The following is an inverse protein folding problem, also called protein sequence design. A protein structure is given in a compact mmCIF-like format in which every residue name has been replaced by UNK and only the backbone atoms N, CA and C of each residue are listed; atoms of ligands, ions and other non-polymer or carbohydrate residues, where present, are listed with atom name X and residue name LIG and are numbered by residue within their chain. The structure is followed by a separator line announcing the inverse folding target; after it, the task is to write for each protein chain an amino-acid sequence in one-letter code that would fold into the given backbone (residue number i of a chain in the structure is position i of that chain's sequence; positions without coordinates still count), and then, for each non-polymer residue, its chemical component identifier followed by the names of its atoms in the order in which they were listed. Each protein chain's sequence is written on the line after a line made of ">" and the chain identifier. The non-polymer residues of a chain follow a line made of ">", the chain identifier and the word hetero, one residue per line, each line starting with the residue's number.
data_IF_799851953143
#
_entry.id   IF_799851953143
#
_cell.length_a   1.000
_cell.length_b   1.000
_cell.length_c   1.000
_cell.angle_alpha   90.00
_cell.angle_beta   90.00
_cell.angle_gamma   90.00
#
_symmetry.space_group_name_H-M   'P 1'
#
loop_
_entity.id
_entity.type
_entity.pdbx_description
1 polymer ?
#
# COMPACT_ATOMS: atom_id res chain seq x y z
N UNK A 1 8.92 27.19 50.88
CA UNK A 1 8.32 26.21 50.25
C UNK A 1 7.06 26.36 49.36
N UNK A 2 7.00 26.47 48.46
CA UNK A 2 5.90 26.94 47.47
C UNK A 2 5.37 25.51 46.41
N UNK A 3 4.62 24.66 46.74
CA UNK A 3 3.93 23.68 46.14
C UNK A 3 3.01 24.44 44.92
N UNK A 4 3.62 23.63 43.82
CA UNK A 4 3.13 24.16 42.10
C UNK A 4 2.21 22.92 41.96
N UNK A 5 0.93 23.39 41.93
CA UNK A 5 -0.35 22.51 41.47
C UNK A 5 -0.40 22.57 39.79
N UNK A 6 -0.56 21.62 39.47
CA UNK A 6 -0.46 20.91 37.91
C UNK A 6 -2.23 21.40 37.76
N UNK A 7 -2.69 22.77 36.92
CA UNK A 7 -3.63 23.00 36.18
C UNK A 7 -3.58 24.33 35.65
N UNK A 8 -3.21 24.46 34.74
CA UNK A 8 -3.27 25.50 33.60
C UNK A 8 -2.23 25.32 32.66
N UNK A 9 -1.95 24.58 31.89
CA UNK A 9 -1.30 24.22 30.51
C UNK A 9 -3.24 24.04 29.21
N UNK A 10 -3.69 25.13 29.24
CA UNK A 10 -4.14 25.18 28.08
C UNK A 10 -3.63 25.01 26.58
N UNK A 11 -2.97 24.36 26.45
CA UNK A 11 -2.45 24.19 24.91
C UNK A 11 -3.44 24.80 23.79
N UNK A 12 -3.47 26.14 23.85
CA UNK A 12 -4.34 27.17 22.59
C UNK A 12 -3.44 26.36 21.54
N UNK A 13 -3.79 25.51 20.69
CA UNK A 13 -4.05 24.93 19.43
C UNK A 13 -4.01 26.65 18.85
N UNK A 14 -2.98 27.08 18.01
CA UNK A 14 -3.04 27.91 17.43
C UNK A 14 -3.72 27.44 16.07
N UNK A 15 -5.16 28.43 15.50
CA UNK A 15 -5.81 28.15 14.58
C UNK A 15 -5.06 28.36 13.39
N UNK A 16 -4.69 27.93 12.21
CA UNK A 16 -3.13 27.71 11.20
C UNK A 16 -3.84 29.04 10.60
N UNK A 17 -3.01 30.19 10.43
CA UNK A 17 -3.66 31.38 9.42
C UNK A 17 -3.42 31.29 8.10
N UNK A 18 -4.77 31.49 7.58
CA UNK A 18 -4.68 31.48 6.11
C UNK A 18 -3.70 31.47 4.84
N UNK A 19 -2.50 32.30 5.65
CA UNK A 19 -1.44 32.29 4.90
C UNK A 19 -0.70 31.20 4.46
N UNK A 20 -0.73 29.91 5.75
CA UNK A 20 -0.14 28.35 6.00
C UNK A 20 -0.60 27.52 5.15
N UNK A 21 -1.90 27.22 4.95
CA UNK A 21 -2.53 26.83 3.76
C UNK A 21 -2.19 26.47 2.71
N UNK A 22 -1.88 25.48 1.90
CA UNK A 22 -1.59 25.54 0.40
C UNK A 22 -2.95 24.83 0.07
N UNK A 23 -3.89 23.74 0.13
CA UNK A 23 -4.73 23.38 -0.31
C UNK A 23 -6.09 23.53 0.73
N UNK A 24 -7.11 24.05 0.66
CA UNK A 24 -8.16 24.37 1.29
C UNK A 24 -9.52 23.55 0.22
N UNK A 25 -10.14 22.49 1.06
CA UNK A 25 -11.15 21.59 0.66
C UNK A 25 -12.25 21.97 1.58
N UNK A 26 -13.47 22.30 1.37
CA UNK A 26 -14.68 22.99 2.17
C UNK A 26 -15.91 22.49 1.40
N UNK A 27 -16.50 21.48 2.33
CA UNK A 27 -18.21 20.80 1.86
C UNK A 27 -18.01 19.83 0.74
N UNK A 28 -16.84 18.99 -0.29
CA UNK A 28 -16.68 18.21 -1.18
C UNK A 28 -17.12 17.35 -1.43
N UNK A 29 -18.05 17.27 -2.25
CA UNK A 29 -19.31 15.88 -3.03
C UNK A 29 -18.71 15.87 -4.67
N UNK A 30 -18.59 14.56 -4.54
CA UNK A 30 -18.00 14.30 -6.08
C UNK A 30 -18.99 13.61 -6.30
N UNK A 31 -19.97 13.50 -7.66
CA UNK A 31 -21.39 12.01 -7.84
C UNK A 31 -20.19 11.83 -9.60
N UNK A 32 -20.61 10.48 -9.91
CA UNK A 32 -20.63 10.16 -10.59
C UNK A 32 -22.09 9.51 -10.97
N UNK A 33 -22.64 9.44 -12.95
CA UNK A 33 -23.64 8.41 -12.91
C UNK A 33 -23.40 7.39 -13.60
N UNK A 34 -23.89 6.32 -13.21
CA UNK A 34 -23.81 4.97 -13.61
C UNK A 34 -24.51 4.19 -14.48
N UNK A 35 -24.42 4.20 -15.91
CA UNK A 35 -25.53 3.59 -16.41
C UNK A 35 -25.71 1.54 -16.30
N UNK A 36 -26.74 1.52 -15.54
CA UNK A 36 -27.31 0.89 -15.14
C UNK A 36 -27.66 -0.18 -16.53
N UNK A 37 -26.91 -0.98 -17.54
CA UNK A 37 -27.10 -1.71 -18.33
C UNK A 37 -27.99 -2.74 -18.08
N UNK A 38 -28.92 -2.53 -17.77
CA UNK A 38 -30.10 -4.05 -16.96
C UNK A 38 -30.20 -4.46 -18.90
N UNK A 39 -30.26 -5.75 -19.19
CA UNK A 39 -30.32 -6.26 -20.39
C UNK A 39 -31.82 -6.35 -20.65
N UNK A 40 -32.46 -5.17 -21.11
CA UNK A 40 -34.21 -5.07 -21.23
C UNK A 40 -34.35 -6.22 -22.19
N UNK A 41 -34.97 -7.68 -21.56
CA UNK A 41 -35.99 -8.06 -22.48
C UNK A 41 -37.02 -7.48 -23.69
N UNK A 42 -37.18 -7.68 -24.83
CA UNK A 42 -37.65 -6.89 -25.74
C UNK A 42 -39.30 -6.64 -25.17
N UNK A 43 -39.69 -7.79 -24.50
CA UNK A 43 -40.81 -8.05 -23.83
C UNK A 43 -41.47 -6.66 -22.82
N UNK A 44 -40.06 -6.10 -22.17
CA UNK A 44 -40.45 -4.87 -21.26
C UNK A 44 -40.47 -3.24 -22.36
N UNK A 45 -40.26 -3.14 -23.71
CA UNK A 45 -40.24 -2.56 -24.35
C UNK A 45 -41.91 -2.20 -24.40
N UNK A 46 -42.80 -2.49 -24.48
CA UNK A 46 -44.19 -3.33 -25.06
C UNK A 46 -44.73 -2.79 -23.65
N UNK A 47 -44.92 -2.65 -22.53
CA UNK A 47 -45.53 -2.66 -21.53
C UNK A 47 -45.43 -1.86 -20.40
N UNK A 48 -44.51 -0.95 -20.79
CA UNK A 48 -44.45 0.46 -20.01
C UNK A 48 -44.81 1.47 -20.22
N UNK A 49 -46.08 1.83 -20.19
CA UNK A 49 -46.53 2.97 -20.62
C UNK A 49 -46.89 3.87 -19.42
N UNK A 50 -46.15 3.63 -18.54
CA UNK A 50 -46.15 4.74 -16.83
C UNK A 50 -44.54 4.05 -16.66
N UNK A 51 -43.49 4.96 -16.40
CA UNK A 51 -42.30 5.08 -15.04
C UNK A 51 -40.95 4.84 -15.96
N UNK A 52 -40.74 6.12 -16.56
CA UNK A 52 -39.47 6.53 -16.75
C UNK A 52 -38.58 6.04 -15.85
N UNK A 53 -38.28 4.77 -16.12
CA UNK A 53 -37.04 3.66 -15.46
C UNK A 53 -35.86 4.64 -15.42
N UNK A 54 -34.72 5.09 -14.22
CA UNK A 54 -34.04 5.94 -13.86
C UNK A 54 -32.80 5.01 -14.45
N UNK A 55 -32.87 5.38 -15.45
CA UNK A 55 -31.41 4.76 -16.45
C UNK A 55 -30.27 4.97 -15.40
N UNK A 56 -29.82 6.04 -15.17
CA UNK A 56 -29.06 6.29 -14.38
C UNK A 56 -29.07 5.45 -12.57
N UNK A 57 -27.92 5.17 -12.08
CA UNK A 57 -27.75 5.35 -10.73
C UNK A 57 -26.29 6.08 -10.54
N UNK A 58 -27.31 6.77 -9.19
CA UNK A 58 -26.30 8.17 -8.59
C UNK A 58 -24.88 7.47 -8.10
N UNK A 59 -23.79 7.32 -8.19
CA UNK A 59 -22.55 6.84 -7.66
C UNK A 59 -21.99 8.23 -6.74
N UNK A 60 -21.94 8.25 -5.16
CA UNK A 60 -21.38 9.35 -4.60
C UNK A 60 -19.81 9.06 -3.70
N UNK A 61 -18.88 9.75 -4.78
CA UNK A 61 -17.36 8.92 -4.58
C UNK A 61 -16.91 9.66 -3.18
N UNK A 62 -17.51 11.22 -3.20
CA UNK A 62 -17.09 12.04 -1.63
C UNK A 62 -18.39 12.51 -1.27
N UNK A 63 -18.86 12.74 -0.10
CA UNK A 63 -19.59 13.00 0.58
C UNK A 63 -19.49 13.98 1.62
N UNK A 64 -18.22 14.85 0.93
CA UNK A 64 -18.55 15.78 1.79
C UNK A 64 -17.06 15.69 2.54
N UNK A 65 -15.94 16.50 2.31
CA UNK A 65 -14.93 16.33 2.64
C UNK A 65 -14.40 18.07 2.91
N UNK A 66 -14.06 17.85 4.39
CA UNK A 66 -13.46 19.38 4.69
C UNK A 66 -12.00 18.43 4.92
N UNK A 67 -10.93 19.50 4.52
CA UNK A 67 -9.71 19.04 4.46
C UNK A 67 -8.58 20.16 4.46
N UNK A 68 -7.31 20.48 5.41
CA UNK A 68 -6.88 21.42 4.69
C UNK A 68 -5.25 20.65 5.15
N UNK A 69 -4.73 21.61 3.80
CA UNK A 69 -3.61 20.78 3.63
C UNK A 69 -2.10 21.81 4.04
N UNK A 70 -1.09 22.01 4.89
CA UNK A 70 -0.60 22.90 5.28
C UNK A 70 0.35 22.85 3.85
N UNK A 71 0.85 24.66 4.01
CA UNK A 71 2.40 24.73 3.27
C UNK A 71 3.67 24.20 3.61
N UNK A 72 3.89 23.41 2.33
CA UNK A 72 5.79 22.72 2.79
C UNK A 72 5.47 21.90 3.36
N UNK A 73 4.73 21.03 3.85
CA UNK A 73 4.22 19.73 4.24
C UNK A 73 4.40 18.61 3.66
N UNK A 74 4.71 17.54 3.89
CA UNK A 74 3.96 16.34 2.75
C UNK A 74 3.49 15.59 3.35
N UNK A 75 2.10 15.26 2.43
CA UNK A 75 0.90 15.41 3.56
C UNK A 75 0.48 13.89 2.56
N UNK A 76 0.02 12.97 3.22
CA UNK A 76 -0.56 11.60 3.12
C UNK A 76 -2.02 11.18 2.82
N UNK A 77 -2.27 10.61 2.05
CA UNK A 77 -4.14 10.10 1.55
C UNK A 77 -4.02 8.73 1.38
N UNK A 78 -4.79 8.21 2.48
CA UNK A 78 -4.61 6.62 3.05
C UNK A 78 -6.31 6.17 3.21
N UNK A 79 -6.01 4.62 2.49
CA UNK A 79 -7.63 4.20 2.57
C UNK A 79 -7.98 2.68 1.85
N UNK A 80 -8.74 2.08 1.79
CA UNK A 80 -9.01 1.02 1.17
C UNK A 80 -9.13 1.46 -0.61
N UNK A 81 -8.90 0.60 -1.86
CA UNK A 81 -9.36 0.92 -2.67
C UNK A 81 -10.97 1.08 -3.13
N UNK A 82 -11.50 2.11 -3.89
CA UNK A 82 -12.48 2.67 -3.70
C UNK A 82 -12.90 4.01 -2.47
N UNK A 83 -12.07 4.23 -2.05
CA UNK A 83 -12.33 4.96 -1.13
C UNK A 83 -12.56 6.55 -1.27
N UNK A 84 -12.02 6.81 -2.23
CA UNK A 84 -12.34 8.39 -3.03
C UNK A 84 -10.66 9.16 -3.21
N UNK A 85 -9.52 8.44 -3.00
CA UNK A 85 -8.45 9.07 -2.47
C UNK A 85 -8.01 9.19 -4.03
N UNK A 86 -8.02 8.81 -5.37
CA UNK A 86 -7.92 9.30 -6.95
C UNK A 86 -8.79 10.06 -7.49
N UNK A 87 -9.98 10.08 -6.88
CA UNK A 87 -10.94 11.15 -6.92
C UNK A 87 -10.63 12.16 -6.57
N UNK A 88 -10.47 12.45 -5.20
CA UNK A 88 -10.15 13.92 -4.72
C UNK A 88 -8.87 14.02 -5.00
N UNK A 89 -7.49 13.31 -5.46
CA UNK A 89 -6.71 13.99 -6.19
C UNK A 89 -6.71 14.90 -6.93
N UNK A 90 -8.05 14.27 -8.44
CA UNK A 90 -8.10 14.94 -9.65
C UNK A 90 -9.01 16.04 -9.35
N UNK A 91 -9.76 16.05 -8.25
CA UNK A 91 -10.83 17.35 -8.33
C UNK A 91 -9.56 18.38 -7.75
N UNK A 92 -8.71 18.02 -6.77
CA UNK A 92 -7.58 19.43 -6.44
C UNK A 92 -6.28 19.32 -7.59
N UNK A 93 -6.13 18.55 -8.07
CA UNK A 93 -5.36 18.72 -9.65
C UNK A 93 -6.37 19.54 -10.60
N UNK A 94 -7.77 20.04 -10.61
CA UNK A 94 -8.41 20.39 -11.48
C UNK A 94 -8.73 19.82 -12.31
N UNK A 95 -8.47 18.72 -12.73
CA UNK A 95 -9.17 17.73 -13.66
C UNK A 95 -10.09 17.13 -13.91
N UNK A 96 -10.73 17.37 -12.42
CA UNK A 96 -12.54 16.98 -12.02
C UNK A 96 -12.98 17.88 -11.78
N UNK A 97 -14.58 18.77 -11.84
CA UNK A 97 -15.13 19.83 -10.83
C UNK A 97 -15.82 18.76 -9.62
N UNK A 98 -15.69 19.34 -8.31
CA UNK A 98 -16.67 19.03 -7.10
C UNK A 98 -18.19 19.08 -8.05
N UNK A 99 -19.03 18.41 -7.54
CA UNK A 99 -20.46 18.18 -7.43
C UNK A 99 -21.17 19.41 -6.75
N UNK A 100 -20.63 19.26 -5.87
CA UNK A 100 -20.77 20.36 -4.38
C UNK A 100 -19.45 20.74 -3.58
N UNK A 101 -19.45 21.96 -2.88
CA UNK A 101 -18.36 22.57 -2.13
C UNK A 101 -17.23 23.16 -3.19
N UNK A 102 -16.35 23.31 -2.19
CA UNK A 102 -15.17 24.60 -3.15
C UNK A 102 -13.50 23.75 -2.68
N UNK A 103 -12.80 24.00 -3.90
CA UNK A 103 -11.36 23.67 -3.37
C UNK A 103 -10.73 25.01 -3.86
N UNK A 104 -10.02 25.46 -2.99
CA UNK A 104 -8.81 26.13 -3.26
C UNK A 104 -7.45 26.10 -3.27
N UNK A 105 -6.83 26.26 -4.31
CA UNK A 105 -5.01 26.23 -4.26
C UNK A 105 -4.00 27.53 -4.32
N UNK A 106 -2.91 27.77 -3.43
CA UNK A 106 -2.24 28.99 -3.06
C UNK A 106 -1.01 28.52 -3.78
N UNK A 107 -0.94 28.15 -5.11
CA UNK A 107 0.35 28.02 -6.14
C UNK A 107 0.09 26.81 -7.10
N UNK A 108 1.05 26.82 -7.95
CA UNK A 108 1.36 26.46 -9.15
C UNK A 108 1.52 24.27 -8.42
N UNK A 109 0.13 24.01 -9.28
CA UNK A 109 0.20 22.33 -8.53
C UNK A 109 0.65 21.91 -10.44
N UNK A 110 1.85 20.61 -9.96
CA UNK A 110 2.18 19.57 -10.70
C UNK A 110 1.39 18.65 -9.78
N UNK A 111 0.61 17.74 -10.91
CA UNK A 111 0.10 16.34 -10.75
C UNK A 111 0.22 14.89 -11.69
N UNK A 112 1.15 14.57 -11.12
CA UNK A 112 1.76 13.15 -11.15
C UNK A 112 0.49 11.91 -11.85
N UNK A 113 -0.86 12.54 -11.78
CA UNK A 113 -2.11 11.59 -11.97
C UNK A 113 -1.75 11.02 -12.84
N UNK A 114 -1.55 11.14 -14.00
CA UNK A 114 -1.34 10.43 -15.18
C UNK A 114 -0.04 10.64 -16.56
N UNK A 115 1.12 10.13 -15.96
CA UNK A 115 1.77 10.59 -16.42
C UNK A 115 2.47 10.39 -17.96
N UNK A 116 2.69 12.07 -18.26
CA UNK A 116 2.78 11.24 -19.64
C UNK A 116 1.64 11.86 -20.62
N UNK A 117 0.62 12.12 -19.52
CA UNK A 117 -0.70 12.74 -20.02
C UNK A 117 -0.28 14.34 -20.78
N UNK A 118 -1.00 14.38 -21.99
CA UNK A 118 -1.02 15.34 -23.06
C UNK A 118 0.07 15.33 -23.91
N UNK A 119 1.48 13.92 -23.63
CA UNK A 119 2.36 14.05 -24.76
C UNK A 119 1.81 13.60 -26.11
N UNK A 120 2.36 14.37 -27.32
CA UNK A 120 2.02 14.03 -28.78
C UNK A 120 2.79 13.13 -29.48
N UNK A 121 2.28 11.61 -29.77
CA UNK A 121 2.88 10.95 -30.32
C UNK A 121 4.43 11.20 -31.17
N UNK A 122 3.88 11.95 -31.80
CA UNK A 122 4.79 12.21 -33.60
C UNK A 122 6.12 13.21 -32.95
N UNK A 123 5.57 13.82 -31.54
CA UNK A 123 6.71 14.82 -31.38
C UNK A 123 7.95 14.09 -30.71
N UNK A 124 8.73 14.74 -30.88
CA UNK A 124 10.25 14.21 -29.94
C UNK A 124 9.75 14.25 -28.32
N UNK A 125 10.68 13.70 -27.82
CA UNK A 125 10.68 13.66 -26.47
C UNK A 125 10.98 15.53 -25.91
N UNK A 126 12.22 16.04 -26.24
CA UNK A 126 12.20 17.58 -26.33
C UNK A 126 11.21 18.20 -26.79
N UNK A 127 10.63 18.25 -27.61
CA UNK A 127 9.11 18.72 -28.01
C UNK A 127 7.67 18.66 -27.00
N UNK A 128 8.20 17.40 -26.72
CA UNK A 128 6.56 17.24 -25.99
C UNK A 128 7.27 17.65 -23.97
N UNK A 129 8.18 18.00 -23.92
CA UNK A 129 9.00 18.75 -22.62
C UNK A 129 8.50 20.26 -22.73
N UNK A 130 8.45 20.65 -23.97
CA UNK A 130 7.92 22.34 -24.34
C UNK A 130 6.39 22.52 -24.14
N UNK A 131 5.71 21.00 -24.81
CA UNK A 131 4.42 21.01 -24.75
C UNK A 131 4.01 21.19 -23.16
N UNK A 132 4.24 19.91 -22.39
CA UNK A 132 4.01 19.57 -21.03
C UNK A 132 4.36 20.96 -20.64
N UNK A 133 5.47 21.53 -20.39
CA UNK A 133 5.90 22.52 -19.67
C UNK A 133 4.75 24.01 -19.71
N UNK A 134 4.89 23.95 -21.14
CA UNK A 134 3.57 25.30 -21.34
C UNK A 134 2.40 25.16 -21.02
N UNK A 135 1.87 23.58 -20.92
CA UNK A 135 0.63 22.94 -19.84
C UNK A 135 0.34 23.45 -18.86
N UNK A 136 1.50 23.92 -18.29
CA UNK A 136 1.84 23.68 -16.79
C UNK A 136 1.57 24.84 -16.59
N UNK A 137 1.77 25.84 -17.49
CA UNK A 137 1.73 27.48 -17.49
C UNK A 137 2.79 28.22 -17.26
N UNK A 138 4.09 27.07 -17.66
CA UNK A 138 5.65 27.79 -17.75
C UNK A 138 5.81 28.64 -19.11
N UNK A 139 6.49 29.35 -18.71
CA UNK A 139 6.95 30.44 -20.01
C UNK A 139 8.57 29.59 -20.57
N UNK A 140 8.67 29.97 -21.80
CA UNK A 140 9.65 28.95 -22.85
C UNK A 140 11.14 29.53 -22.17
N UNK A 141 11.38 30.45 -21.47
CA UNK A 141 12.63 30.83 -20.28
C UNK A 141 12.83 29.68 -19.44
N UNK A 142 11.86 29.49 -18.71
CA UNK A 142 11.62 28.52 -17.67
C UNK A 142 12.30 26.81 -17.97
N UNK A 143 11.27 26.62 -19.48
CA UNK A 143 11.15 25.46 -20.11
C UNK A 143 12.90 25.41 -20.37
N UNK A 144 13.24 26.36 -20.74
CA UNK A 144 14.81 26.06 -21.43
C UNK A 144 15.70 25.39 -20.39
N UNK A 145 15.44 26.67 -19.20
CA UNK A 145 16.56 26.57 -17.92
C UNK A 145 16.15 25.08 -17.37
N UNK A 146 15.43 24.75 -17.36
CA UNK A 146 15.24 23.06 -16.85
C UNK A 146 15.29 21.91 -17.76
N UNK A 147 15.74 22.16 -18.95
CA UNK A 147 15.56 21.14 -20.38
C UNK A 147 17.09 20.01 -19.89
N UNK A 148 17.96 20.50 -19.59
CA UNK A 148 19.18 19.81 -19.16
C UNK A 148 19.26 18.74 -18.04
N UNK A 149 18.11 19.52 -17.27
CA UNK A 149 17.86 18.56 -15.81
C UNK A 149 16.68 17.36 -16.06
N UNK A 150 15.73 17.63 -16.76
CA UNK A 150 15.02 17.20 -16.96
C UNK A 150 15.39 15.48 -17.78
N UNK A 151 16.14 15.90 -19.08
CA UNK A 151 16.87 15.30 -20.07
C UNK A 151 17.76 13.98 -19.10
N UNK A 152 18.61 15.32 -17.97
CA UNK A 152 19.60 14.07 -17.47
C UNK A 152 18.78 13.40 -16.10
N UNK A 153 17.88 13.70 -15.87
CA UNK A 153 16.85 13.01 -14.90
C UNK A 153 16.20 11.84 -14.98
N UNK A 154 15.64 12.34 -16.68
CA UNK A 154 15.31 10.83 -17.31
C UNK A 154 16.27 9.54 -17.64
N UNK A 155 17.54 10.42 -17.84
CA UNK A 155 18.37 9.23 -18.46
C UNK A 155 18.01 9.26 -20.06
N UNK A 156 17.68 9.79 -21.03
CA UNK A 156 16.63 9.70 -22.42
C UNK A 156 17.47 10.70 -23.21
N UNK A 157 18.94 10.84 -23.20
CA UNK A 157 19.95 12.04 -23.49
C UNK A 157 19.71 10.99 -25.45
N UNK A 158 20.29 9.71 -25.76
CA UNK A 158 20.58 9.28 -26.63
C UNK A 158 18.62 9.20 -27.37
N UNK A 159 17.99 9.78 -26.73
CA UNK A 159 16.31 9.54 -27.56
C UNK A 159 15.57 10.36 -27.32
N UNK A 160 15.97 11.42 -26.50
CA UNK A 160 15.45 12.52 -26.35
C UNK A 160 14.53 13.21 -27.93
N UNK A 161 15.18 13.25 -28.77
CA UNK A 161 15.28 13.92 -30.35
C UNK A 161 14.24 12.54 -30.87
N UNK A 162 13.94 12.11 -30.67
CA UNK A 162 13.16 10.83 -30.94
C UNK A 162 11.68 10.85 -30.88
N UNK A 163 10.67 10.96 -31.94
CA UNK A 163 9.60 11.14 -31.48
C UNK A 163 9.19 9.60 -30.61
N UNK A 164 8.01 9.93 -29.79
CA UNK A 164 7.68 9.32 -28.38
C UNK A 164 7.08 8.19 -28.44
N UNK A 165 6.23 8.48 -29.58
CA UNK A 165 5.30 6.92 -29.88
C UNK A 165 6.47 6.00 -30.26
N UNK A 166 7.88 5.81 -30.03
CA UNK A 166 8.74 4.65 -30.60
C UNK A 166 9.50 4.23 -28.70
N UNK A 167 9.14 5.40 -27.70
CA UNK A 167 9.23 5.08 -26.75
C UNK A 167 8.75 3.61 -26.07
N UNK A 168 9.62 2.77 -25.02
CA UNK A 168 8.82 1.92 -24.31
C UNK A 168 7.88 2.51 -22.85
N UNK A 169 7.27 1.86 -22.51
CA UNK A 169 6.01 2.18 -20.83
C UNK A 169 7.30 2.81 -20.61
N UNK A 170 8.64 2.25 -20.03
CA UNK A 170 9.64 3.00 -19.23
C UNK A 170 9.63 4.14 -19.45
N UNK A 171 10.24 4.27 -20.55
CA UNK A 171 10.99 5.65 -20.86
C UNK A 171 9.61 6.67 -21.01
N UNK A 172 8.36 6.42 -21.62
CA UNK A 172 7.81 7.26 -21.61
C UNK A 172 7.42 7.93 -20.09
N UNK A 173 7.35 6.81 -19.10
CA UNK A 173 6.69 7.31 -17.58
C UNK A 173 8.20 8.08 -17.14
N UNK A 174 9.41 7.73 -17.63
CA UNK A 174 10.88 8.30 -17.04
C UNK A 174 11.03 9.90 -17.61
N UNK A 175 10.54 9.86 -18.72
CA UNK A 175 9.95 11.45 -19.51
C UNK A 175 9.12 12.35 -18.73
N UNK A 176 7.87 11.51 -18.35
CA UNK A 176 6.49 12.20 -17.57
C UNK A 176 7.18 12.40 -15.92
N UNK A 177 7.81 11.80 -15.30
CA UNK A 177 7.98 11.95 -14.39
C UNK A 177 9.11 12.95 -13.89
N UNK A 178 10.50 13.27 -15.21
CA UNK A 178 11.40 14.13 -14.91
C UNK A 178 10.78 15.33 -15.13
N UNK A 179 9.91 15.45 -16.22
CA UNK A 179 9.02 16.60 -16.67
C UNK A 179 8.29 17.28 -15.17
N UNK A 180 7.48 16.99 -14.73
CA UNK A 180 6.54 17.36 -13.35
C UNK A 180 7.50 17.51 -12.08
N UNK A 181 8.63 16.91 -12.01
CA UNK A 181 9.54 17.01 -10.67
C UNK A 181 10.52 18.41 -10.77
N UNK A 182 11.31 18.38 -12.20
CA UNK A 182 12.07 19.43 -12.50
C UNK A 182 11.06 20.74 -12.84
N UNK A 183 10.06 21.15 -12.88
CA UNK A 183 9.33 22.25 -13.30
C UNK A 183 9.23 22.91 -12.12
N UNK A 184 9.81 23.11 -10.63
CA UNK A 184 9.55 23.63 -9.94
C UNK A 184 8.22 23.59 -9.17
N UNK A 185 7.48 22.73 -9.00
CA UNK A 185 6.53 22.96 -8.76
C UNK A 185 6.32 23.88 -6.84
N UNK A 186 5.11 24.35 -6.62
CA UNK A 186 4.75 24.73 -5.51
C UNK A 186 4.18 23.79 -4.68
N UNK A 187 3.30 22.69 -5.42
CA UNK A 187 2.20 21.89 -4.71
C UNK A 187 2.54 20.81 -5.64
N UNK A 188 3.01 19.33 -5.26
CA UNK A 188 3.40 18.58 -6.02
C UNK A 188 2.44 17.19 -5.40
N UNK A 189 1.54 16.88 -6.50
CA UNK A 189 0.62 15.53 -6.64
C UNK A 189 0.97 14.12 -7.35
N UNK A 190 1.45 13.27 -6.24
CA UNK A 190 1.76 12.09 -6.49
C UNK A 190 1.16 11.36 -5.87
N UNK A 191 0.80 9.88 -7.14
CA UNK A 191 -0.05 8.76 -7.07
C UNK A 191 0.65 8.01 -6.88
N UNK A 192 -0.01 6.33 -7.05
CA UNK A 192 1.06 5.54 -6.79
C UNK A 192 2.08 4.94 -8.09
N UNK A 193 2.18 6.39 -8.63
CA UNK A 193 3.16 5.63 -9.82
C UNK A 193 4.90 5.85 -9.75
N UNK A 194 4.98 6.28 -8.31
CA UNK A 194 6.78 6.59 -8.37
C UNK A 194 7.09 5.47 -7.98
N UNK A 195 6.43 3.93 -7.89
CA UNK A 195 6.92 2.73 -8.19
C UNK A 195 7.29 2.31 -9.55
N UNK A 196 7.16 2.93 -10.82
CA UNK A 196 7.59 2.80 -12.04
C UNK A 196 9.12 3.04 -12.52
N UNK A 197 9.05 2.31 -13.39
CA UNK A 197 10.62 2.24 -14.67
C UNK A 197 11.47 1.22 -12.90
N UNK A 198 13.16 0.94 -13.31
CA UNK A 198 13.85 0.67 -12.75
C UNK A 198 14.04 0.87 -11.29
N UNK A 199 15.09 0.17 -10.89
CA UNK A 199 15.47 0.22 -9.37
C UNK A 199 15.96 1.63 -9.28
N UNK A 200 16.89 1.50 -10.27
CA UNK A 200 17.71 2.91 -10.18
C UNK A 200 17.23 4.03 -10.19
N UNK A 201 15.81 4.38 -11.48
CA UNK A 201 15.52 5.14 -11.48
C UNK A 201 14.62 5.27 -10.44
N UNK A 202 13.82 4.34 -9.93
CA UNK A 202 12.87 4.72 -8.35
C UNK A 202 13.76 5.30 -6.97
N UNK A 203 14.83 5.13 -7.28
CA UNK A 203 16.05 5.45 -5.80
C UNK A 203 16.28 7.01 -6.32
N UNK A 204 16.36 7.48 -8.02
CA UNK A 204 16.59 8.87 -8.14
C UNK A 204 15.30 9.61 -7.90
N UNK A 205 13.99 8.81 -8.09
CA UNK A 205 13.29 9.54 -7.44
C UNK A 205 12.55 9.74 -6.60
N UNK A 206 13.19 9.06 -5.30
CA UNK A 206 12.92 9.08 -3.85
C UNK A 206 14.01 10.26 -3.74
N UNK A 207 14.47 10.39 -3.81
CA UNK A 207 16.06 11.32 -3.45
C UNK A 207 15.26 12.68 -3.39
N UNK A 208 14.56 12.78 -5.18
CA UNK A 208 14.89 14.17 -5.73
C UNK A 208 13.10 14.56 -4.51
N UNK A 209 12.50 13.61 -4.17
CA UNK A 209 11.24 14.13 -3.13
C UNK A 209 11.64 14.62 -2.03
N UNK A 210 12.78 13.84 -1.69
CA UNK A 210 13.34 14.37 -0.42
C UNK A 210 13.95 15.74 -0.27
N UNK A 211 14.51 15.63 -1.49
CA UNK A 211 15.27 16.97 -1.87
C UNK A 211 14.22 18.02 -2.27
N UNK A 212 13.08 17.39 -2.56
CA UNK A 212 11.66 18.62 -2.77
C UNK A 212 11.13 19.47 -1.46
N UNK A 213 11.00 18.12 -0.56
CA UNK A 213 10.43 18.27 0.87
C UNK A 213 11.55 19.13 1.74
N UNK A 214 12.70 19.04 1.42
CA UNK A 214 13.17 19.73 2.22
C UNK A 214 13.69 21.32 1.61
N UNK A 215 13.25 21.48 0.56
CA UNK A 215 13.12 22.84 -0.12
C UNK A 215 11.41 23.62 -0.02
N UNK A 216 10.43 23.12 1.13
CA UNK A 216 9.49 23.60 1.36
C UNK A 216 8.46 23.54 0.45
N UNK A 217 8.76 22.40 -0.79
CA UNK A 217 7.66 22.38 -1.80
C UNK A 217 6.51 21.70 -0.89
N UNK A 218 5.71 21.82 -0.57
CA UNK A 218 3.87 20.94 -0.37
C UNK A 218 3.96 19.69 -1.53
N UNK A 219 4.27 18.44 -0.90
CA UNK A 219 3.55 17.07 -1.18
C UNK A 219 2.46 16.46 -1.03
N UNK A 220 1.46 16.24 -2.11
CA UNK A 220 0.36 15.29 -1.59
C UNK A 220 0.38 14.03 -2.36
N UNK A 221 0.88 12.79 -1.07
CA UNK A 221 0.76 11.29 -1.48
C UNK A 221 0.18 10.96 -1.48
N UNK A 222 -0.36 9.90 -2.46
CA UNK A 222 -1.33 8.78 -2.41
C UNK A 222 -0.05 7.49 -2.75
N UNK A 223 -0.56 6.36 -1.31
CA UNK A 223 -0.07 5.25 -1.58
C UNK A 223 -0.33 4.24 -1.50
N UNK A 224 -0.40 2.73 -1.75
CA UNK A 224 -0.75 1.86 -0.90
C UNK A 224 0.55 1.48 0.42
N UNK A 225 1.71 1.97 0.21
CA UNK A 225 2.83 1.62 1.08
C UNK A 225 2.66 2.59 2.43
N UNK A 226 2.12 1.83 3.46
CA UNK A 226 1.73 2.50 5.01
C UNK A 226 3.04 2.89 5.68
N UNK A 227 3.81 2.40 5.41
CA UNK A 227 5.54 2.92 5.68
C UNK A 227 5.91 3.89 5.18
N UNK A 228 5.51 3.62 3.89
CA UNK A 228 6.03 5.21 3.11
C UNK A 228 5.17 6.71 4.05
N UNK A 229 3.93 6.24 3.80
CA UNK A 229 3.25 7.70 4.69
C UNK A 229 3.38 7.42 5.94
N UNK A 230 4.11 6.57 7.08
CA UNK A 230 4.11 7.34 8.59
C UNK A 230 5.92 8.11 8.15
N UNK A 231 6.86 7.28 7.37
CA UNK A 231 8.20 7.91 7.32
C UNK A 231 8.07 8.80 6.34
N UNK A 232 7.86 9.21 5.03
CA UNK A 232 7.95 10.33 4.62
C UNK A 232 6.91 11.70 4.86
N UNK A 233 5.57 11.38 4.98
CA UNK A 233 4.45 12.19 5.15
C UNK A 233 4.60 12.92 7.09
N UNK A 234 4.68 14.46 6.96
CA UNK A 234 4.19 15.21 8.00
C UNK A 234 2.80 14.93 8.92
N UNK A 235 1.66 14.86 8.06
CA UNK A 235 0.40 14.58 8.00
C UNK A 235 0.02 13.66 7.29
N UNK A 236 -1.12 13.06 7.84
CA UNK A 236 -1.84 12.47 6.93
C UNK A 236 -3.75 12.65 6.84
N UNK A 237 -4.26 11.65 5.76
CA UNK A 237 -5.75 11.71 6.00
C UNK A 237 -6.35 10.24 5.48
N UNK A 238 -6.88 9.76 6.20
CA UNK A 238 -7.86 8.48 6.35
C UNK A 238 -9.30 8.74 5.20
N UNK A 239 -9.28 8.49 4.15
CA UNK A 239 -10.53 8.39 3.72
C UNK A 239 -11.33 6.62 3.64
N UNK A 240 -12.55 6.91 4.21
CA UNK A 240 -13.21 5.62 4.00
C UNK A 240 -14.46 5.80 3.33
N UNK A 241 -15.18 5.17 2.28
CA UNK A 241 -16.24 5.14 1.77
C UNK A 241 -17.05 6.73 1.37
N UNK A 242 -15.68 7.49 1.01
CA UNK A 242 -15.91 9.13 0.15
C UNK A 242 -15.86 9.76 1.66
N UNK A 243 -15.86 9.48 2.73
CA UNK A 243 -16.10 10.32 3.84
C UNK A 243 -14.38 10.38 4.49
N UNK A 244 -14.21 11.50 5.35
CA UNK A 244 -13.05 11.67 6.32
C UNK A 244 -13.02 11.10 7.53
N UNK A 245 -12.44 10.49 7.71
CA UNK A 245 -12.17 9.23 8.82
C UNK A 245 -11.19 9.82 10.26
N UNK A 246 -10.07 10.32 10.03
CA UNK A 246 -8.71 10.47 10.80
C UNK A 246 -8.27 11.63 9.45
N UNK A 247 -7.42 13.03 10.23
CA UNK A 247 -6.51 13.55 10.14
C UNK A 247 -5.59 14.13 10.86
N UNK A 248 -4.09 14.11 10.55
CA UNK A 248 -3.37 14.38 12.13
C UNK A 248 -1.64 13.86 11.80
N UNK A 249 -1.00 13.89 12.81
CA UNK A 249 0.04 13.38 12.12
C UNK A 249 -0.03 11.75 11.96
N UNK A 250 0.93 11.58 10.60
CA UNK A 250 1.08 10.49 9.74
C UNK A 250 0.78 9.05 10.11
N UNK A 251 1.58 8.87 11.07
CA UNK A 251 1.93 7.80 12.26
C UNK A 251 0.68 7.91 13.08
N UNK A 252 0.34 8.55 13.41
CA UNK A 252 -1.44 8.30 14.56
C UNK A 252 -2.42 7.93 13.44
N UNK A 253 -2.49 8.42 12.27
CA UNK A 253 -3.23 8.24 11.36
C UNK A 253 -3.61 6.55 10.50
N UNK A 254 -2.00 6.61 10.53
CA UNK A 254 -1.55 4.94 10.03
C UNK A 254 -2.18 4.32 10.86
N UNK A 255 -2.14 4.32 12.37
CA UNK A 255 -2.41 3.27 13.37
C UNK A 255 -3.75 3.24 13.43
N UNK A 256 -4.49 4.40 13.49
CA UNK A 256 -5.73 4.11 13.73
C UNK A 256 -6.32 3.38 11.99
N UNK A 257 -6.22 3.90 11.08
CA UNK A 257 -6.46 2.89 10.17
C UNK A 257 -6.12 1.31 10.23
N UNK A 258 -4.84 1.16 10.43
CA UNK A 258 -5.12 -0.36 10.96
C UNK A 258 -5.50 -0.89 12.08
N UNK A 259 -5.80 -0.14 12.93
CA UNK A 259 -6.80 -0.72 13.76
C UNK A 259 -7.90 -1.07 13.80
N UNK A 260 -8.68 0.13 12.45
CA UNK A 260 -10.30 -0.24 12.07
C UNK A 260 -9.99 -1.56 10.62
N UNK A 261 -8.96 -1.60 10.20
CA UNK A 261 -8.88 -2.86 9.55
C UNK A 261 -8.94 -3.99 10.04
N UNK A 262 -8.23 -3.99 11.21
CA UNK A 262 -8.02 -4.99 12.05
C UNK A 262 -9.12 -5.39 12.55
N UNK A 263 -9.79 -4.48 13.59
CA UNK A 263 -11.72 -4.64 13.34
C UNK A 263 -12.32 -4.94 12.90
N UNK A 264 -12.38 -4.81 11.57
CA UNK A 264 -13.17 -5.16 10.34
C UNK A 264 -12.87 -6.74 9.84
N UNK A 265 -11.47 -7.38 9.72
CA UNK A 265 -11.14 -8.80 9.64
C UNK A 265 -11.72 -9.48 11.02
N UNK A 266 -11.46 -9.32 12.66
CA UNK A 266 -12.13 -10.35 13.34
C UNK A 266 -13.28 -10.38 13.16
N UNK A 267 -14.50 -9.22 12.61
CA UNK A 267 -15.58 -9.01 12.69
C UNK A 267 -15.81 -9.85 11.50
N UNK A 268 -15.62 -9.80 10.46
CA UNK A 268 -15.97 -10.63 9.27
C UNK A 268 -15.41 -12.28 9.63
N UNK A 269 -13.97 -12.30 10.71
CA UNK A 269 -14.22 -14.12 11.23
C UNK A 269 -14.91 -14.46 12.16
N UNK A 270 -16.55 -13.77 12.96
CA UNK A 270 -16.98 -14.40 13.50
C UNK A 270 -18.23 -15.00 13.03
N UNK A 271 -18.42 -14.46 11.68
CA UNK A 271 -19.57 -14.62 10.89
C UNK A 271 -19.09 -15.80 9.63
N UNK A 272 -18.70 -17.01 10.20
CA UNK A 272 -18.49 -17.79 9.42
C UNK A 272 -17.74 -19.16 10.01
N UNK A 273 -18.37 -20.31 10.41
CA UNK A 273 -17.47 -21.81 10.32
C UNK A 273 -17.80 -22.21 8.97
N UNK A 274 -16.68 -22.83 8.66
CA UNK A 274 -15.96 -23.85 7.63
C UNK A 274 -16.64 -23.38 6.49
N UNK A 275 -15.97 -23.13 5.30
CA UNK A 275 -15.74 -23.35 4.00
C UNK A 275 -14.35 -23.30 3.61
N UNK A 276 -13.21 -24.36 3.65
CA UNK A 276 -12.19 -24.26 3.11
C UNK A 276 -12.05 -25.29 2.27
N UNK A 277 -12.91 -25.33 1.24
CA UNK A 277 -12.26 -26.15 -0.20
C UNK A 277 -12.05 -27.84 0.40
N UNK A 278 -13.40 -28.72 0.59
CA UNK A 278 -13.49 -29.67 -0.77
C UNK A 278 -12.74 -29.69 -1.77
N UNK A 279 -12.34 -30.70 -2.11
CA UNK A 279 -12.31 -30.80 -3.59
C UNK A 279 -12.67 -30.14 -4.87
N UNK A 280 -12.01 -30.16 -6.03
CA UNK A 280 -12.56 -29.89 -7.10
C UNK A 280 -13.22 -28.51 -7.97
N UNK A 281 -11.86 -28.05 -8.91
CA UNK A 281 -11.90 -27.05 -9.25
C UNK A 281 -11.93 -25.68 -9.37
N UNK A 282 -11.08 -24.90 -8.97
CA UNK A 282 -10.73 -23.82 -9.30
C UNK A 282 -9.33 -23.81 -9.87
N UNK A 283 -8.96 -22.94 -11.19
CA UNK A 283 -8.34 -22.66 -12.24
C UNK A 283 -7.51 -21.40 -11.08
N UNK A 284 -6.08 -21.69 -10.67
CA UNK A 284 -5.02 -20.56 -9.97
C UNK A 284 -4.36 -21.62 -8.72
N UNK A 285 -4.43 -23.11 -8.82
CA UNK A 285 -3.86 -23.84 -7.72
C UNK A 285 -2.75 -23.16 -7.78
N UNK A 286 -1.39 -23.18 -6.56
CA UNK A 286 -0.37 -22.89 -6.55
C UNK A 286 0.24 -24.26 -6.46
N UNK A 287 1.03 -24.85 -7.30
CA UNK A 287 1.63 -26.43 -7.32
C UNK A 287 2.14 -27.38 -6.55
N UNK A 288 1.24 -28.20 -5.94
CA UNK A 288 1.09 -28.87 -4.65
C UNK A 288 2.16 -30.07 -5.12
N UNK A 289 3.30 -30.65 -4.99
CA UNK A 289 4.40 -31.68 -5.21
C UNK A 289 4.49 -32.68 -4.04
N UNK A 290 4.90 -33.46 -3.76
CA UNK A 290 5.31 -35.03 -3.22
C UNK A 290 4.33 -35.83 -3.32
N UNK A 291 4.79 -37.40 -2.80
CA UNK A 291 3.94 -38.24 -3.05
C UNK A 291 2.91 -38.66 -2.29
N UNK A 292 2.46 -37.42 -1.38
CA UNK A 292 0.71 -37.40 -0.50
C UNK A 292 0.91 -38.73 0.33
N UNK A 293 1.37 -38.97 0.99
CA UNK A 293 1.35 -40.23 1.74
C UNK A 293 0.71 -39.48 2.79
N UNK A 294 1.15 -38.31 3.20
CA UNK A 294 1.21 -36.99 3.83
C UNK A 294 0.57 -35.79 3.53
N UNK A 295 -0.34 -35.45 3.52
CA UNK A 295 -0.34 -33.99 3.61
C UNK A 295 -0.80 -33.04 4.33
N UNK A 296 -0.66 -31.17 4.11
CA UNK A 296 -0.46 -30.39 5.09
C UNK A 296 -2.11 -29.81 4.98
N UNK A 297 -2.98 -29.99 5.92
CA UNK A 297 -4.53 -29.64 5.59
C UNK A 297 -4.59 -28.41 5.52
N UNK A 298 -4.35 -28.05 6.88
CA UNK A 298 -5.02 -26.15 7.26
C UNK A 298 -3.10 -26.04 8.04
N UNK A 299 -3.36 -24.50 7.98
CA UNK A 299 -2.24 -24.17 8.89
C UNK A 299 -2.86 -22.79 9.86
N UNK A 300 -2.73 -22.73 10.72
CA UNK A 300 -3.61 -22.11 12.32
C UNK A 300 -2.52 -21.42 12.86
N UNK A 301 -2.38 -19.88 12.69
CA UNK A 301 -1.69 -18.82 13.63
C UNK A 301 -2.57 -18.83 15.05
N UNK A 302 -1.51 -19.37 15.97
CA UNK A 302 -2.51 -19.56 17.40
C UNK A 302 -1.32 -18.27 18.41
N UNK A 303 -1.93 -17.46 18.95
CA UNK A 303 -1.58 -16.69 20.19
C UNK A 303 -1.26 -17.05 21.27
N UNK A 304 -0.26 -16.30 22.26
CA UNK A 304 -0.10 -16.84 23.61
C UNK A 304 -1.21 -17.80 24.26
N UNK A 305 -2.45 -17.67 24.21
CA UNK A 305 -3.67 -17.65 25.14
C UNK A 305 -3.96 -19.57 23.97
N UNK A 306 -3.34 -19.93 22.97
CA UNK A 306 -3.74 -21.08 22.26
C UNK A 306 -4.83 -21.00 21.51
N UNK A 307 -5.30 -19.66 20.91
CA UNK A 307 -6.65 -19.60 20.05
C UNK A 307 -5.71 -18.85 19.43
N UNK A 308 -6.70 -19.66 18.18
CA UNK A 308 -6.67 -19.55 16.34
C UNK A 308 -6.71 -17.24 16.39
N UNK A 309 -5.72 -16.82 15.89
CA UNK A 309 -5.87 -15.86 15.44
C UNK A 309 -5.87 -15.02 13.83
N UNK A 310 -5.91 -14.34 13.40
CA UNK A 310 -6.55 -13.67 12.01
C UNK A 310 -4.84 -12.86 11.81
N UNK A 311 -3.88 -12.82 12.52
CA UNK A 311 -2.85 -12.24 12.51
C UNK A 311 -2.13 -12.60 13.67
N UNK A 312 -0.75 -12.80 13.46
CA UNK A 312 0.44 -12.84 15.40
C UNK A 312 0.75 -11.02 15.21
N UNK A 313 1.18 -10.95 16.27
CA UNK A 313 1.66 -9.81 16.99
C UNK A 313 3.62 -9.89 17.07
N UNK A 314 4.20 -9.06 16.13
CA UNK A 314 5.88 -8.87 16.48
C UNK A 314 6.18 -8.49 18.23
N UNK A 315 7.34 -9.53 18.57
CA UNK A 315 7.70 -9.36 19.23
C UNK A 315 6.96 -10.70 20.75
N UNK A 316 5.83 -11.28 20.19
CA UNK A 316 4.80 -11.76 21.06
C UNK A 316 5.11 -12.93 20.93
N UNK A 317 5.11 -14.25 22.23
CA UNK A 317 4.83 -15.46 22.03
C UNK A 317 3.57 -15.84 20.83
N UNK A 318 3.79 -16.91 20.22
CA UNK A 318 3.08 -17.38 19.26
C UNK A 318 3.58 -18.72 18.96
N UNK A 319 2.41 -19.78 18.32
CA UNK A 319 2.72 -20.93 17.99
C UNK A 319 1.94 -20.91 16.20
N UNK A 320 2.45 -21.81 15.43
CA UNK A 320 2.16 -22.02 14.30
C UNK A 320 1.59 -23.57 13.93
N UNK A 321 0.91 -24.10 13.59
CA UNK A 321 0.29 -25.18 13.93
C UNK A 321 -0.08 -25.55 12.64
N UNK A 322 0.61 -26.80 11.90
CA UNK A 322 0.12 -27.58 10.71
C UNK A 322 -0.72 -28.93 10.99
N UNK A 323 -1.61 -28.83 10.71
CA UNK A 323 -2.59 -29.59 10.64
C UNK A 323 -1.92 -30.64 9.09
N UNK A 324 -2.03 -32.06 9.34
CA UNK A 324 -2.15 -32.72 8.22
C UNK A 324 -3.03 -34.19 8.38
N UNK A 325 -2.95 -34.64 7.06
CA UNK A 325 -3.74 -35.78 7.08
C UNK A 325 -2.51 -37.02 6.80
N UNK A 326 -2.49 -38.04 7.54
CA UNK A 326 -1.81 -38.94 7.34
C UNK A 326 -2.38 -40.70 6.12
N UNK A 327 -1.98 -41.35 5.23
CA UNK A 327 -2.63 -42.27 4.63
C UNK A 327 -2.08 -43.54 5.24
N UNK A 328 -1.23 -43.41 5.53
CA UNK A 328 0.05 -44.56 6.04
C UNK A 328 1.00 -43.92 6.75
N UNK A 329 1.33 -45.02 7.77
CA UNK A 329 2.58 -44.74 8.96
C UNK A 329 3.69 -44.89 8.15
N UNK A 330 4.32 -43.63 8.83
CA UNK A 330 5.67 -42.88 8.49
C UNK A 330 6.56 -42.88 9.50
N UNK A 331 7.63 -43.70 9.80
CA UNK A 331 8.67 -43.73 10.74
C UNK A 331 9.27 -42.66 10.85
N UNK A 332 9.59 -41.78 9.89
CA UNK A 332 10.51 -40.84 9.48
C UNK A 332 9.99 -39.67 8.82
N UNK A 333 9.51 -38.60 9.63
CA UNK A 333 9.42 -36.84 8.64
C UNK A 333 9.85 -35.67 9.17
N UNK A 334 10.34 -34.91 8.56
CA UNK A 334 10.69 -33.74 8.70
C UNK A 334 9.28 -33.13 8.53
N UNK A 335 8.79 -31.86 8.98
CA UNK A 335 8.14 -30.89 8.76
C UNK A 335 8.93 -29.48 8.45
N UNK A 336 8.43 -28.64 7.61
CA UNK A 336 9.14 -27.78 7.47
C UNK A 336 8.13 -26.22 7.10
N UNK A 337 8.49 -25.08 7.24
CA UNK A 337 8.20 -23.89 7.20
C UNK A 337 9.17 -22.81 6.21
N UNK A 338 8.42 -22.39 5.59
CA UNK A 338 9.02 -21.42 4.66
C UNK A 338 8.27 -19.69 4.94
N UNK A 339 8.94 -18.47 5.03
CA UNK A 339 8.23 -17.27 4.95
C UNK A 339 9.06 -16.64 3.67
N UNK A 340 8.38 -16.06 3.05
CA UNK A 340 8.50 -15.38 1.91
C UNK A 340 7.57 -14.07 1.82
N UNK A 341 8.81 -12.85 1.66
CA UNK A 341 7.72 -11.61 1.36
C UNK A 341 6.90 -11.67 -0.01
N UNK A 342 5.72 -10.95 -0.17
CA UNK A 342 5.04 -10.75 -1.35
C UNK A 342 5.88 -10.24 -2.68
N UNK A 343 7.12 -9.82 -2.03
CA UNK A 343 8.17 -9.48 -3.47
C UNK A 343 9.21 -10.96 -3.61
N UNK A 344 8.97 -11.72 -3.08
CA UNK A 344 9.69 -13.15 -2.93
C UNK A 344 10.87 -13.43 -2.32
N UNK A 345 11.19 -12.42 -1.56
CA UNK A 345 12.47 -12.83 -0.63
C UNK A 345 12.48 -13.84 0.43
N UNK A 346 12.63 -14.54 0.14
CA UNK A 346 12.49 -15.68 1.55
C UNK A 346 13.55 -15.06 2.69
N UNK A 347 12.45 -14.93 3.88
CA UNK A 347 13.11 -14.13 5.20
C UNK A 347 13.71 -15.33 6.32
N UNK A 348 12.80 -16.63 6.35
CA UNK A 348 13.15 -17.61 7.18
C UNK A 348 12.88 -18.74 6.66
N UNK A 349 13.55 -19.93 6.71
CA UNK A 349 12.80 -21.51 6.37
C UNK A 349 13.07 -22.45 7.75
N UNK A 350 12.18 -22.39 9.10
CA UNK A 350 12.66 -23.17 10.48
C UNK A 350 12.09 -24.79 9.93
N UNK A 351 12.73 -25.62 10.11
CA UNK A 351 12.52 -27.25 9.83
C UNK A 351 12.91 -28.00 11.47
N UNK A 352 11.76 -29.33 11.57
CA UNK A 352 12.17 -29.96 12.52
C UNK A 352 13.64 -30.48 12.27
N UNK A 353 14.21 -30.82 11.36
CA UNK A 353 15.19 -31.44 11.34
C UNK A 353 16.39 -31.12 11.49
N UNK A 354 16.68 -29.48 12.12
CA UNK A 354 17.54 -29.00 12.29
C UNK A 354 17.72 -28.86 14.07
N UNK A 355 16.47 -29.66 14.36
CA UNK A 355 16.54 -29.52 15.61
C UNK A 355 17.04 -31.20 16.34
N UNK A 356 17.27 -32.29 15.04
CA UNK A 356 17.69 -33.82 15.35
C UNK A 356 16.17 -34.43 15.50
N UNK A 357 14.91 -33.36 15.48
CA UNK A 357 13.66 -34.08 15.64
C UNK A 357 12.66 -34.62 13.98
N UNK A 358 13.08 -35.29 14.02
CA UNK A 358 12.43 -36.68 13.05
C UNK A 358 11.39 -37.55 13.77
N UNK A 359 10.05 -36.89 13.07
CA UNK A 359 8.36 -37.43 14.24
C UNK A 359 8.06 -38.85 13.33
N UNK A 360 7.99 -40.13 13.96
CA UNK A 360 6.74 -40.74 13.53
C UNK A 360 5.53 -40.35 13.57
N UNK A 361 4.74 -40.53 12.30
CA UNK A 361 3.79 -40.35 12.28
C UNK A 361 2.66 -41.45 11.77
N UNK A 362 1.40 -41.58 12.59
CA UNK A 362 0.66 -43.30 12.40
C UNK A 362 -0.66 -42.25 11.23
N UNK A 363 -0.56 -43.41 10.85
CA UNK A 363 -2.44 -43.07 9.72
C UNK A 363 -3.52 -42.29 10.55
N UNK A 364 -3.93 -41.32 9.77
CA UNK A 364 -5.02 -40.40 10.42
C UNK A 364 -5.12 -39.23 10.36
N UNK A 365 -5.44 -38.28 11.26
CA UNK A 365 -5.24 -36.63 11.36
C UNK A 365 -4.49 -36.90 12.67
N UNK A 366 -3.87 -35.51 12.71
CA UNK A 366 -2.56 -34.85 13.14
C UNK A 366 -2.23 -33.65 13.38
N UNK A 367 -1.61 -33.24 13.78
CA UNK A 367 -0.80 -31.51 13.74
C UNK A 367 0.54 -31.49 14.39
N UNK A 368 1.40 -30.79 14.04
CA UNK A 368 2.58 -30.36 14.56
C UNK A 368 2.78 -28.64 14.75
N UNK A 369 3.23 -28.27 15.79
CA UNK A 369 3.59 -27.06 16.43
C UNK A 369 4.70 -26.75 16.34
N UNK A 370 5.06 -25.36 15.88
CA UNK A 370 6.34 -24.70 15.56
C UNK A 370 6.01 -23.44 16.78
N UNK A 371 6.31 -23.25 17.87
CA UNK A 371 6.20 -22.53 18.88
C UNK A 371 7.45 -21.98 19.15
N UNK A 372 7.42 -20.26 19.18
CA UNK A 372 8.04 -19.59 19.02
C UNK A 372 7.93 -18.29 20.70
N UNK A 373 9.12 -18.30 21.18
CA UNK A 373 8.60 -17.68 22.82
C UNK A 373 8.57 -15.70 22.35
N UNK A 374 9.44 -15.37 21.18
CA UNK A 374 9.16 -14.09 20.36
C UNK A 374 8.96 -14.39 18.84
N UNK A 375 8.04 -13.78 18.41
CA UNK A 375 7.57 -13.83 17.10
C UNK A 375 8.68 -12.68 16.41
N UNK A 376 10.15 -13.20 15.47
CA UNK A 376 10.78 -12.05 15.11
C UNK A 376 10.16 -11.50 13.92
N UNK A 377 9.26 -11.76 13.35
CA UNK A 377 9.32 -10.88 11.92
C UNK A 377 8.41 -9.63 12.44
N UNK A 378 9.08 -8.47 11.45
CA UNK A 378 8.04 -7.47 11.52
C UNK A 378 7.19 -7.03 10.52
N UNK A 379 6.15 -6.24 10.82
CA UNK A 379 4.93 -5.94 10.56
C UNK A 379 4.57 -6.21 9.31
N UNK A 380 3.81 -7.00 8.51
CA UNK A 380 3.70 -7.51 6.83
C UNK A 380 3.06 -8.43 6.79
N UNK A 381 2.79 -8.95 5.59
CA UNK A 381 1.72 -10.54 5.06
C UNK A 381 3.15 -10.98 4.27
N UNK A 382 3.57 -12.50 4.80
CA UNK A 382 4.18 -13.12 4.53
C UNK A 382 3.47 -14.49 3.58
N UNK A 383 4.01 -14.65 2.89
CA UNK A 383 3.63 -15.72 1.81
C UNK A 383 4.47 -17.29 2.68
N UNK A 384 3.50 -18.29 3.16
CA UNK A 384 3.86 -18.94 3.80
C UNK A 384 4.29 -20.52 2.97
N UNK A 385 5.13 -21.16 2.68
CA UNK A 385 5.58 -22.72 2.69
C UNK A 385 5.10 -23.71 3.12
N UNK A 386 4.85 -24.59 2.79
CA UNK A 386 4.76 -25.87 4.23
C UNK A 386 5.63 -27.69 3.69
N UNK A 387 5.94 -27.59 4.05
CA UNK A 387 6.96 -29.30 3.56
C UNK A 387 6.50 -30.00 4.70
N UNK A 388 6.86 -31.33 4.05
CA UNK A 388 6.74 -32.30 4.68
C UNK A 388 7.70 -33.18 3.86
N UNK A 389 8.95 -34.03 4.59
CA UNK A 389 9.85 -34.81 3.88
C UNK A 389 10.82 -35.68 4.93
N UNK A 390 10.87 -36.46 4.29
CA UNK A 390 12.04 -37.75 4.56
C UNK A 390 13.47 -37.77 3.81
N UNK A 391 14.33 -37.65 4.45
CA UNK A 391 15.89 -37.89 3.49
C UNK A 391 15.81 -37.10 2.48
N UNK A 392 14.90 -35.82 1.78
CA UNK A 392 15.13 -35.37 0.56
C UNK A 392 13.88 -36.14 -0.24
N UNK A 393 12.98 -37.06 0.44
CA UNK A 393 12.01 -37.00 -0.82
C UNK A 393 10.77 -36.27 -0.15
N UNK A 394 10.02 -35.12 -0.96
CA UNK A 394 9.17 -34.83 -0.58
C UNK A 394 8.11 -35.65 -0.59
N UNK A 395 7.33 -35.72 0.66
CA UNK A 395 5.69 -36.21 1.13
C UNK A 395 4.35 -34.85 0.71
N UNK A 396 4.51 -34.06 0.67
CA UNK A 396 4.43 -32.73 0.75
C UNK A 396 5.00 -31.29 0.50
N UNK A 397 5.09 -31.02 -0.45
CA UNK A 397 5.17 -29.45 -0.30
C UNK A 397 4.40 -28.60 -1.34
N UNK A 398 4.24 -27.41 -0.53
CA UNK A 398 2.85 -26.36 -1.08
C UNK A 398 3.35 -25.43 -0.78
N UNK A 399 4.19 -24.30 -1.84
CA UNK A 399 4.73 -23.02 -2.12
C UNK A 399 3.76 -22.19 -1.83
N UNK A 400 4.25 -21.20 -1.20
CA UNK A 400 3.48 -20.25 -0.96
C UNK A 400 1.73 -19.88 -0.85
N UNK A 401 1.22 -21.21 -0.33
CA UNK A 401 0.16 -21.43 -0.32
C UNK A 401 -0.88 -20.95 0.73
N UNK A 402 -0.29 -20.31 2.26
CA UNK A 402 -0.31 -19.78 3.21
C UNK A 402 -0.30 -18.47 3.58
N UNK A 403 -1.06 -17.48 4.05
CA UNK A 403 -0.39 -16.09 4.15
C UNK A 403 -0.43 -15.59 6.01
N UNK A 404 0.44 -15.46 6.05
CA UNK A 404 0.61 -14.87 7.47
C UNK A 404 0.78 -13.54 7.93
N UNK A 405 -0.02 -13.09 8.41
CA UNK A 405 -0.38 -11.56 8.79
C UNK A 405 0.66 -11.22 10.08
N UNK A 406 1.90 -10.39 9.84
CA UNK A 406 2.20 -9.88 11.19
C UNK A 406 1.64 -8.21 11.07
N UNK A 407 1.32 -8.11 12.75
CA UNK A 407 1.21 -6.57 12.91
C UNK A 407 2.42 -6.14 14.36
N UNK A 408 2.59 -4.79 14.38
CA UNK A 408 3.12 -4.04 15.23
C UNK A 408 2.19 -3.83 16.81
N UNK A 409 2.59 -4.62 18.05
CA UNK A 409 2.06 -4.47 19.18
C UNK A 409 2.04 -2.87 19.70
N UNK A 410 3.53 -2.29 19.82
CA UNK A 410 4.09 -0.80 19.43
C UNK A 410 4.64 -0.38 18.26
N UNK A 411 5.82 0.52 18.72
CA UNK A 411 6.63 1.01 17.38
C UNK A 411 7.46 -0.42 16.87
N UNK A 412 7.11 -0.06 15.85
CA UNK A 412 7.68 -1.11 14.58
C UNK A 412 8.92 -0.18 14.08
N UNK A 413 10.21 -1.18 14.02
CA UNK A 413 11.52 -1.05 13.56
C UNK A 413 11.43 -1.19 12.09
N UNK A 414 11.89 -0.42 10.89
CA UNK A 414 12.27 -0.86 9.71
C UNK A 414 13.53 -1.61 9.14
N UNK A 415 12.69 -2.79 8.45
CA UNK A 415 12.97 -4.38 7.72
C UNK A 415 11.95 -5.24 7.86
N UNK A 416 12.52 -6.35 8.23
CA UNK A 416 11.65 -7.65 7.83
C UNK A 416 11.86 -8.42 9.01
N UNK A 417 13.07 -8.02 9.57
CA UNK A 417 12.97 -9.01 11.20
C UNK A 417 13.48 -7.77 12.25
N UNK A 418 12.81 -8.36 13.36
CA UNK A 418 13.01 -7.34 14.78
C UNK A 418 14.45 -8.28 15.55
N UNK A 419 15.44 -7.46 16.05
CA UNK A 419 16.76 -7.92 16.16
C UNK A 419 16.99 -7.25 18.05
N UNK A 420 16.46 -8.00 18.49
CA UNK A 420 16.83 -7.75 19.99
C UNK A 420 18.21 -7.13 20.41
N UNK A 421 18.86 -6.12 20.64
CA UNK A 421 19.76 -6.21 21.43
C UNK A 421 20.29 -4.61 21.85
N UNK A 422 21.49 -4.32 22.66
CA UNK A 422 22.16 -2.90 23.62
C UNK A 422 22.76 -2.41 22.85
N UNK A 423 22.71 -1.23 22.65
CA UNK A 423 23.00 0.04 22.18
C UNK A 423 24.32 0.42 23.55
N UNK A 424 25.40 0.17 23.39
CA UNK A 424 26.70 0.77 24.59
C UNK A 424 27.31 1.79 24.02
N UNK A 425 27.51 2.84 24.83
CA UNK A 425 28.55 3.73 23.74
C UNK A 425 30.01 3.72 24.64
N UNK A 426 30.71 3.04 23.79
CA UNK A 426 32.43 3.10 23.91
C UNK A 426 32.90 4.11 24.72
N UNK A 427 33.70 3.94 25.82
CA UNK A 427 34.50 5.71 25.89
C UNK A 427 35.67 5.90 24.43
N UNK A 428 35.93 6.90 23.93
CA UNK A 428 36.86 6.98 22.94
C UNK A 428 38.15 7.01 23.66
N UNK A 429 39.16 5.83 23.73
CA UNK A 429 40.43 6.37 24.05
C UNK A 429 41.19 7.12 23.49
N UNK A 430 41.32 8.41 24.67
CA UNK A 430 42.28 9.19 24.20
C UNK A 430 43.51 9.23 23.55
#
# INVERSE_FOLDING_TARGET
>A
VTVFHPADVETIAAEPQAADIAIEIRGVKKRFRRFNDRKTNVKELFSSRRGRAKRYDDFWALKGIDLDIPRGKTFGLIGHNGSGKSTLLKLVAGIHRPTEGTIEHHGRISAMLELGAGFHPEMSGRDNIYLNGSILGMTRKQIDAAMDKIIAFSGLEEFIDTPVKVYSSGMYVRLGFAIAVNLEPEILIVDEVIAVGDEEFQRRCFDHLYELRRRGVTIVLVTHSLGLVADLCDEAAWLDGGTLKAVGPSRDVVDQYLAAVNRREAASSQDGPDDLATDDETEGKTPRRGSGEIRVTKVDYLGQDGKPRPFLATGQPCTIRMSYRATKALPSVTFGLGFTTESGVQVAGPNSGYGEHAYAVEPGEGHVDFALDELPLQPGEFLVTTAVVDKGHPYDYVDRAFVLKVRADDVSEPGLVKLTGNWSLGSATS
#
